data_IF_843530472192
#
_entry.id   IF_843530472192
#
_cell.length_a   1.000
_cell.length_b   1.000
_cell.length_c   1.000
_cell.angle_alpha   90.00
_cell.angle_beta   90.00
_cell.angle_gamma   90.00
#
_symmetry.space_group_name_H-M   'P 1'
#
loop_
_entity.id
_entity.type
_entity.pdbx_description
1 polymer ?
#
# COMPACT_ATOMS: atom_id res chain seq x y z
N UNK A 1 -9.04 6.83 -58.37
CA UNK A 1 -9.97 7.76 -57.05
C UNK A 1 -9.18 8.19 -55.57
N UNK A 2 -8.94 9.40 -55.83
CA UNK A 2 -8.25 9.52 -54.64
C UNK A 2 -9.13 8.87 -53.17
N UNK A 3 -8.56 8.01 -52.14
CA UNK A 3 -8.87 7.07 -51.71
C UNK A 3 -8.87 7.81 -49.89
N UNK A 4 -8.48 8.80 -49.68
CA UNK A 4 -8.32 9.55 -48.36
C UNK A 4 -8.47 10.66 -48.09
N UNK A 5 -9.90 11.32 -47.79
CA UNK A 5 -9.88 12.71 -47.63
C UNK A 5 -9.45 12.13 -45.98
N UNK A 6 -8.62 12.59 -45.39
CA UNK A 6 -8.06 13.09 -44.13
C UNK A 6 -9.07 13.42 -43.11
N UNK A 7 -10.26 13.55 -43.22
CA UNK A 7 -11.25 14.34 -42.62
C UNK A 7 -11.89 13.09 -41.28
N UNK A 8 -11.57 13.16 -40.23
CA UNK A 8 -12.26 13.04 -39.49
C UNK A 8 -11.78 11.65 -38.38
N UNK A 9 -10.61 11.20 -38.18
CA UNK A 9 -9.93 10.56 -37.39
C UNK A 9 -8.69 10.91 -36.74
N UNK A 10 -9.18 12.50 -36.26
CA UNK A 10 -7.79 12.89 -34.70
C UNK A 10 -7.94 11.76 -33.89
N UNK A 11 -7.33 10.53 -33.91
CA UNK A 11 -7.10 10.32 -32.89
C UNK A 11 -6.05 10.91 -32.28
N UNK A 12 -6.05 11.83 -31.24
CA UNK A 12 -5.56 12.25 -30.36
C UNK A 12 -5.69 11.25 -29.11
N UNK A 13 -4.37 10.09 -29.40
CA UNK A 13 -3.92 9.14 -28.29
C UNK A 13 -3.73 10.03 -26.93
N UNK A 14 -3.86 10.27 -25.90
CA UNK A 14 -3.61 11.19 -24.55
C UNK A 14 -1.72 10.54 -24.54
N UNK A 15 -1.06 12.06 -24.75
CA UNK A 15 0.39 11.87 -24.64
C UNK A 15 0.82 11.69 -23.15
N UNK A 16 1.34 10.39 -22.99
CA UNK A 16 1.95 9.85 -21.95
C UNK A 16 3.13 10.78 -21.30
N UNK A 17 3.09 11.87 -20.43
CA UNK A 17 4.12 12.16 -19.84
C UNK A 17 4.65 11.44 -18.75
N UNK A 18 5.63 10.59 -19.31
CA UNK A 18 6.52 9.88 -18.29
C UNK A 18 6.83 10.57 -17.24
N UNK A 19 6.52 10.51 -15.75
CA UNK A 19 7.19 11.43 -14.73
C UNK A 19 8.21 10.87 -14.50
N UNK A 20 9.00 11.91 -14.87
CA UNK A 20 10.79 12.09 -15.02
C UNK A 20 11.31 12.76 -13.96
N UNK A 21 12.53 13.13 -13.78
CA UNK A 21 12.62 13.81 -12.82
C UNK A 21 13.25 15.40 -13.42
N UNK A 22 12.95 15.24 -14.54
CA UNK A 22 13.11 16.80 -14.72
C UNK A 22 12.00 17.52 -14.97
N UNK A 23 10.67 16.71 -15.30
CA UNK A 23 9.11 16.91 -15.28
C UNK A 23 8.54 17.59 -13.56
N UNK A 24 9.72 17.04 -12.46
CA UNK A 24 9.61 17.44 -11.13
C UNK A 24 10.54 18.79 -11.30
N UNK A 25 11.33 18.90 -11.55
CA UNK A 25 12.39 20.15 -11.49
C UNK A 25 11.58 21.10 -12.54
N UNK A 26 10.61 21.01 -13.53
CA UNK A 26 10.50 22.15 -13.81
C UNK A 26 9.26 22.37 -13.21
N UNK A 27 8.66 21.58 -13.13
CA UNK A 27 7.03 21.96 -11.69
C UNK A 27 7.48 22.77 -10.62
N UNK A 28 8.61 22.31 -9.94
CA UNK A 28 9.72 22.89 -8.77
C UNK A 28 9.87 24.57 -9.16
N UNK A 29 10.33 24.22 -10.47
CA UNK A 29 10.97 26.00 -10.58
C UNK A 29 9.51 26.75 -10.67
N UNK A 30 8.57 26.63 -11.69
CA UNK A 30 7.30 27.47 -11.45
C UNK A 30 6.56 27.60 -10.05
N UNK A 31 7.27 26.57 -9.32
CA UNK A 31 6.42 26.98 -7.72
C UNK A 31 7.39 27.56 -6.87
N UNK A 32 8.53 28.26 -7.24
CA UNK A 32 9.71 28.65 -6.93
C UNK A 32 9.09 30.47 -7.14
N UNK A 33 8.63 30.35 -8.41
CA UNK A 33 8.36 31.52 -9.12
C UNK A 33 7.16 31.79 -8.51
N UNK A 34 6.00 31.06 -8.41
CA UNK A 34 4.42 31.36 -7.60
C UNK A 34 4.84 31.61 -5.99
N UNK A 35 5.86 31.14 -5.57
CA UNK A 35 5.78 31.44 -4.17
C UNK A 35 6.63 32.88 -4.05
N UNK A 36 7.01 33.54 -5.24
CA UNK A 36 7.34 34.89 -4.84
C UNK A 36 6.96 35.74 -4.79
N UNK A 37 5.21 35.14 -5.40
CA UNK A 37 4.21 36.09 -5.96
C UNK A 37 3.00 36.07 -4.62
N UNK A 38 2.85 34.85 -3.96
CA UNK A 38 2.01 33.81 -3.28
C UNK A 38 2.96 32.90 -2.23
N UNK A 39 3.53 33.79 -0.73
CA UNK A 39 3.73 33.01 0.15
C UNK A 39 3.06 31.60 0.97
N UNK A 40 2.24 31.57 0.52
CA UNK A 40 1.23 30.77 1.43
C UNK A 40 0.70 29.33 0.42
N UNK A 41 1.40 29.25 -1.15
CA UNK A 41 0.98 28.66 -1.91
C UNK A 41 2.42 27.20 -2.03
N UNK A 42 2.02 25.96 -1.35
CA UNK A 42 2.69 25.22 -1.13
C UNK A 42 2.48 24.18 -2.39
N UNK A 43 3.77 23.02 -2.47
CA UNK A 43 3.31 22.11 -3.76
C UNK A 43 2.25 20.97 -2.81
N UNK A 44 1.78 21.05 -3.85
CA UNK A 44 0.62 19.57 -3.76
C UNK A 44 0.75 18.75 -4.29
N UNK A 45 1.31 18.01 -4.13
CA UNK A 45 2.00 16.50 -4.63
C UNK A 45 0.62 15.86 -5.14
N UNK A 46 -0.11 15.48 -4.79
CA UNK A 46 -1.33 14.91 -4.81
C UNK A 46 -2.09 15.83 -6.22
N UNK A 47 -2.08 17.06 -6.35
CA UNK A 47 -2.77 17.97 -7.66
C UNK A 47 -1.21 17.64 -8.63
N UNK A 48 -0.37 17.10 -8.36
CA UNK A 48 0.62 17.43 -9.27
C UNK A 48 1.06 16.20 -10.23
N UNK A 49 1.14 14.79 -9.39
CA UNK A 49 0.23 13.23 -9.68
C UNK A 49 -1.17 13.19 -10.39
N UNK A 50 -1.94 14.28 -10.07
CA UNK A 50 -3.10 13.97 -10.78
C UNK A 50 -2.77 14.69 -12.47
N UNK A 51 -2.46 15.56 -12.26
CA UNK A 51 -2.21 16.78 -13.77
C UNK A 51 -1.15 15.95 -14.55
N UNK A 52 -0.13 15.10 -13.86
CA UNK A 52 1.07 14.24 -14.69
C UNK A 52 0.38 12.93 -14.49
N UNK A 53 -0.06 12.28 -14.21
CA UNK A 53 -0.54 10.71 -13.90
C UNK A 53 -1.56 10.81 -14.42
N UNK A 54 -2.08 10.29 -15.76
CA UNK A 54 -3.95 10.10 -16.80
C UNK A 54 -3.76 8.57 -15.83
N UNK A 55 -2.89 7.84 -15.19
CA UNK A 55 -3.02 6.42 -14.40
C UNK A 55 -4.81 6.79 -13.59
N UNK A 56 -5.33 7.83 -13.40
CA UNK A 56 -6.53 7.63 -12.86
C UNK A 56 -7.84 7.42 -13.68
N UNK A 57 -7.83 6.98 -14.59
CA UNK A 57 -8.78 6.39 -15.45
C UNK A 57 -8.94 5.30 -14.63
N UNK A 58 -10.13 4.94 -13.84
CA UNK A 58 -10.40 3.54 -13.25
C UNK A 58 -9.80 2.19 -14.38
N UNK A 59 -9.23 1.27 -14.21
CA UNK A 59 -8.87 0.49 -15.32
C UNK A 59 -10.10 -0.04 -15.67
N UNK A 60 -11.20 -0.08 -14.79
CA UNK A 60 -12.18 -0.76 -14.99
C UNK A 60 -12.69 0.20 -16.31
N UNK A 61 -12.30 1.33 -16.35
CA UNK A 61 -13.24 2.81 -16.97
C UNK A 61 -12.38 2.25 -18.71
N UNK A 62 -10.79 2.11 -18.47
CA UNK A 62 -10.42 1.65 -19.91
C UNK A 62 -10.71 0.32 -20.29
N UNK A 63 -10.03 -0.39 -19.38
CA UNK A 63 -10.71 -1.85 -20.09
C UNK A 63 -12.36 -1.89 -20.54
N UNK A 64 -12.97 -1.54 -19.99
CA UNK A 64 -14.68 -1.08 -20.71
C UNK A 64 -14.21 -0.27 -21.91
N UNK A 65 -13.60 0.83 -21.93
CA UNK A 65 -13.77 1.38 -23.11
C UNK A 65 -12.71 0.99 -24.41
N UNK A 66 -11.58 0.14 -24.00
CA UNK A 66 -10.75 -0.96 -24.82
C UNK A 66 -11.57 -1.99 -24.77
N UNK A 67 -12.48 -2.91 -24.52
CA UNK A 67 -13.24 -3.35 -25.20
C UNK A 67 -14.04 -3.05 -25.88
N UNK A 68 -15.20 -2.23 -25.40
CA UNK A 68 -15.79 -1.56 -26.36
C UNK A 68 -15.33 -0.85 -27.75
N UNK A 69 -14.35 -0.72 -27.70
CA UNK A 69 -13.73 -0.35 -28.82
C UNK A 69 -12.48 -1.41 -29.77
N UNK A 70 -12.25 -2.47 -28.89
CA UNK A 70 -12.28 -4.08 -29.60
C UNK A 70 -13.55 -4.58 -30.04
N UNK A 71 -14.29 -4.36 -29.75
CA UNK A 71 -15.67 -4.90 -30.54
C UNK A 71 -16.28 -4.03 -31.56
N UNK A 72 -15.83 -2.97 -31.81
CA UNK A 72 -16.34 -1.89 -32.57
C UNK A 72 -15.21 -2.05 -33.89
N UNK A 73 -14.13 -2.09 -33.14
CA UNK A 73 -12.91 -2.29 -34.45
C UNK A 73 -13.66 -3.85 -34.86
N UNK A 74 -13.08 -4.36 -34.06
CA UNK A 74 -13.72 -6.07 -34.87
C UNK A 74 -14.63 -6.59 -35.47
N UNK A 75 -16.01 -5.85 -35.46
CA UNK A 75 -17.14 -5.71 -35.99
C UNK A 75 -17.12 -4.77 -36.99
N UNK A 76 -16.38 -3.47 -36.67
CA UNK A 76 -16.35 -2.76 -38.29
C UNK A 76 -15.58 -2.92 -39.30
N UNK A 77 -14.16 -3.60 -39.21
CA UNK A 77 -13.27 -4.86 -39.61
C UNK A 77 -13.87 -6.05 -40.32
N UNK A 78 -14.68 -6.81 -39.29
CA UNK A 78 -15.31 -8.41 -39.68
C UNK A 78 -16.43 -7.70 -41.00
N UNK A 79 -17.21 -6.45 -40.82
CA UNK A 79 -18.34 -6.35 -41.14
C UNK A 79 -17.37 -5.19 -42.70
N UNK A 80 -16.63 -4.98 -42.99
CA UNK A 80 -16.47 -3.93 -43.89
C UNK A 80 -15.59 -5.55 -45.05
N UNK A 81 -14.47 -5.83 -44.38
CA UNK A 81 -13.28 -6.70 -44.51
C UNK A 81 -13.68 -8.06 -45.21
N UNK A 82 -15.26 -8.83 -44.98
CA UNK A 82 -15.72 -9.57 -44.84
C UNK A 82 -17.01 -9.45 -45.82
N UNK A 83 -17.66 -8.10 -46.44
CA UNK A 83 -18.53 -8.44 -47.08
C UNK A 83 -16.89 -7.56 -48.72
N UNK A 84 -15.91 -7.17 -48.27
CA UNK A 84 -15.23 -6.15 -49.52
C UNK A 84 -14.24 -7.30 -49.92
N UNK A 85 -14.28 -8.79 -49.01
CA UNK A 85 -13.15 -9.65 -49.25
C UNK A 85 -14.24 -11.11 -50.35
N UNK A 86 -15.61 -11.02 -49.77
CA UNK A 86 -16.63 -12.38 -50.96
C UNK A 86 -16.51 -11.33 -52.21
N UNK A 87 -16.51 -10.20 -52.08
CA UNK A 87 -16.56 -9.69 -53.44
C UNK A 87 -15.15 -9.25 -54.22
N UNK A 88 -14.33 -9.07 -53.53
CA UNK A 88 -12.92 -9.21 -54.20
C UNK A 88 -12.47 -10.60 -54.53
N UNK A 89 -12.80 -11.63 -54.07
CA UNK A 89 -12.27 -13.45 -54.25
C UNK A 89 -13.94 -13.79 -55.56
N UNK A 90 -14.94 -12.95 -55.53
CA UNK A 90 -15.65 -13.45 -56.52
C UNK A 90 -15.30 -12.62 -58.06
N UNK A 91 -14.43 -10.88 -57.81
CA UNK A 91 -13.87 -10.96 -58.73
C UNK A 91 -13.25 -11.10 -59.59
N UNK A 92 -11.72 -11.91 -58.62
CA UNK A 92 -10.49 -12.46 -58.55
C UNK A 92 -10.92 -13.67 -59.77
N UNK A 93 -11.67 -14.47 -59.44
CA UNK A 93 -12.30 -15.57 -59.50
C UNK A 93 -12.95 -15.44 -60.71
N UNK A 94 -13.36 -14.71 -60.92
CA UNK A 94 -14.28 -14.08 -62.89
C UNK A 94 -12.62 -14.34 -64.01
N UNK A 95 -11.75 -13.48 -63.17
CA UNK A 95 -10.45 -13.36 -64.05
C UNK A 95 -9.41 -14.47 -63.93
N UNK A 96 -9.41 -15.24 -63.36
CA UNK A 96 -8.52 -16.50 -62.86
C UNK A 96 -8.59 -18.23 -64.25
N UNK A 97 -9.62 -17.88 -65.00
CA UNK A 97 -9.30 -18.45 -66.26
C UNK A 97 -8.18 -19.10 -66.90
N UNK A 98 -7.01 -18.13 -66.44
CA UNK A 98 -5.60 -17.85 -67.35
C UNK A 98 -5.37 -18.51 -66.22
N UNK A 99 -4.50 -20.09 -66.09
CA UNK A 99 -3.42 -20.49 -65.25
C UNK A 99 -1.97 -19.94 -65.34
N UNK A 100 -1.40 -19.39 -64.49
CA UNK A 100 -0.26 -19.13 -63.82
C UNK A 100 0.24 -17.98 -63.15
N UNK A 101 -0.28 -17.00 -62.98
CA UNK A 101 0.14 -16.17 -61.85
C UNK A 101 -0.99 -15.49 -61.10
N UNK A 102 -1.50 -15.95 -60.22
CA UNK A 102 -2.47 -15.36 -58.83
C UNK A 102 -1.73 -15.76 -57.86
N UNK A 103 -0.36 -15.55 -57.48
CA UNK A 103 0.53 -15.22 -56.11
C UNK A 103 -0.63 -14.28 -55.12
N UNK A 104 -0.73 -13.65 -55.34
CA UNK A 104 -2.04 -12.80 -54.52
C UNK A 104 -3.20 -13.47 -54.14
N UNK A 105 -3.54 -14.46 -54.64
CA UNK A 105 -4.96 -15.36 -54.25
C UNK A 105 -4.06 -16.36 -53.22
N UNK A 106 -3.33 -16.70 -53.55
CA UNK A 106 -2.32 -17.38 -52.24
C UNK A 106 -1.81 -16.51 -51.34
N UNK A 107 -0.99 -15.34 -51.21
CA UNK A 107 -0.87 -14.77 -50.53
C UNK A 107 -2.74 -14.67 -49.71
N UNK A 108 -3.17 -13.90 -50.49
CA UNK A 108 -5.12 -13.74 -49.53
C UNK A 108 -5.04 -15.03 -48.82
N UNK A 109 -5.13 -16.16 -49.52
CA UNK A 109 -5.16 -17.60 -48.40
C UNK A 109 -4.55 -17.33 -47.39
N UNK A 110 -3.37 -17.38 -47.25
CA UNK A 110 -1.88 -17.17 -46.13
C UNK A 110 -2.34 -15.65 -45.16
N UNK A 111 -2.94 -14.74 -45.65
CA UNK A 111 -3.22 -13.67 -44.61
C UNK A 111 -4.53 -14.15 -44.06
N UNK A 112 -5.18 -14.54 -44.67
CA UNK A 112 -6.27 -15.04 -43.72
C UNK A 112 -6.04 -16.36 -42.88
N UNK A 113 -5.22 -17.11 -43.18
CA UNK A 113 -4.90 -18.05 -42.00
C UNK A 113 -4.25 -17.25 -40.95
N UNK A 114 -3.12 -16.55 -40.95
CA UNK A 114 -2.73 -15.83 -40.13
C UNK A 114 -3.19 -15.21 -39.50
N UNK A 115 -4.13 -14.34 -39.87
CA UNK A 115 -5.64 -13.48 -39.27
C UNK A 115 -5.89 -14.54 -38.59
N UNK A 116 -6.68 -15.64 -38.68
CA UNK A 116 -7.27 -16.79 -38.01
C UNK A 116 -6.23 -17.19 -36.86
N UNK A 117 -5.24 -17.22 -37.09
CA UNK A 117 -4.61 -17.86 -36.02
C UNK A 117 -3.83 -16.46 -35.07
N UNK A 118 -3.80 -15.58 -35.57
CA UNK A 118 -4.01 -14.22 -34.39
C UNK A 118 -5.11 -13.72 -33.53
N UNK A 119 -6.55 -14.26 -33.84
CA UNK A 119 -7.96 -14.15 -33.40
C UNK A 119 -7.62 -15.28 -32.27
N UNK A 120 -7.25 -16.45 -33.03
CA UNK A 120 -7.41 -17.52 -31.23
C UNK A 120 -6.14 -17.29 -30.58
N UNK A 121 -4.92 -16.45 -30.72
CA UNK A 121 -4.31 -16.08 -29.93
C UNK A 121 -4.48 -15.21 -29.00
N UNK A 122 -5.59 -14.32 -29.71
CA UNK A 122 -5.94 -13.01 -29.31
C UNK A 122 -7.01 -13.54 -28.07
N UNK A 123 -7.77 -14.01 -28.61
CA UNK A 123 -8.87 -15.02 -27.95
C UNK A 123 -8.37 -15.72 -26.20
N UNK A 124 -7.32 -16.72 -27.02
CA UNK A 124 -6.54 -17.43 -25.91
C UNK A 124 -5.73 -16.66 -24.81
N UNK A 125 -4.71 -15.47 -25.05
CA UNK A 125 -4.30 -14.62 -24.33
C UNK A 125 -5.64 -13.41 -23.32
N UNK A 126 -6.81 -13.52 -24.23
CA UNK A 126 -7.89 -12.19 -23.42
C UNK A 126 -8.92 -13.41 -22.73
N UNK A 127 -9.29 -14.58 -22.61
CA UNK A 127 -9.90 -15.56 -22.28
C UNK A 127 -9.10 -16.17 -21.13
N UNK A 128 -8.09 -16.34 -21.56
CA UNK A 128 -7.34 -17.40 -20.49
C UNK A 128 -5.79 -16.48 -19.52
N UNK A 129 -5.26 -16.20 -20.44
CA UNK A 129 -3.53 -15.79 -19.77
C UNK A 129 -4.15 -14.55 -18.73
N UNK A 130 -4.82 -13.79 -19.30
CA UNK A 130 -5.73 -12.11 -18.47
C UNK A 130 -6.02 -12.60 -17.19
N UNK A 131 -6.96 -13.88 -17.35
CA UNK A 131 -7.95 -13.92 -16.10
C UNK A 131 -7.28 -14.94 -15.18
N UNK A 132 -6.32 -15.52 -15.82
CA UNK A 132 -5.51 -16.74 -14.79
C UNK A 132 -4.24 -15.80 -14.12
N UNK A 133 -4.29 -14.80 -14.78
CA UNK A 133 -2.74 -13.68 -13.91
C UNK A 133 -3.37 -13.04 -13.32
N UNK A 134 -4.47 -12.65 -13.46
CA UNK A 134 -5.12 -11.56 -12.11
C UNK A 134 -5.25 -12.21 -11.20
N UNK A 135 -6.08 -13.78 -11.22
CA UNK A 135 -5.98 -14.99 -10.14
C UNK A 135 -4.98 -14.81 -9.78
N UNK A 136 -3.70 -15.34 -10.71
CA UNK A 136 -2.44 -15.37 -9.57
C UNK A 136 -2.06 -14.24 -8.80
N UNK A 137 -2.27 -13.12 -9.71
CA UNK A 137 -1.50 -11.45 -8.79
C UNK A 137 -2.66 -11.49 -7.35
N UNK A 138 -4.00 -11.81 -7.83
CA UNK A 138 -4.88 -11.91 -6.65
C UNK A 138 -4.78 -12.36 -5.49
N UNK A 139 -3.84 -13.37 -5.90
CA UNK A 139 -3.29 -14.84 -4.18
C UNK A 139 -2.60 -14.55 -4.07
N UNK A 140 -1.48 -13.60 -4.91
CA UNK A 140 -0.39 -13.32 -4.03
C UNK A 140 -0.27 -12.49 -3.83
N UNK A 141 -0.90 -11.36 -3.60
CA UNK A 141 -1.51 -9.98 -3.03
C UNK A 141 -2.05 -10.59 -1.89
N UNK A 142 -2.97 -11.40 -1.56
CA UNK A 142 -3.89 -11.39 -0.52
C UNK A 142 -2.51 -12.43 0.38
N UNK A 143 -1.82 -13.36 -0.40
CA UNK A 143 -0.75 -13.42 0.51
C UNK A 143 0.39 -12.69 1.16
N UNK A 144 0.88 -11.89 0.30
CA UNK A 144 1.56 -10.79 0.73
C UNK A 144 1.45 -9.66 1.80
N UNK A 145 -0.32 -9.75 1.68
CA UNK A 145 -0.66 -8.77 3.07
C UNK A 145 -0.73 -10.13 4.43
N UNK A 146 -1.10 -11.27 4.33
CA UNK A 146 -1.17 -12.16 5.14
C UNK A 146 0.49 -12.32 5.71
N UNK A 147 1.40 -12.21 4.68
CA UNK A 147 2.40 -12.27 5.61
C UNK A 147 2.98 -10.81 5.78
N UNK A 148 2.99 -9.81 6.12
CA UNK A 148 2.85 -8.14 6.40
C UNK A 148 2.16 -8.32 7.84
N UNK A 149 0.93 -8.90 7.99
CA UNK A 149 0.08 -8.90 9.29
C UNK A 149 0.75 -9.95 10.27
N UNK A 150 1.91 -11.09 9.75
CA UNK A 150 2.40 -11.94 10.60
C UNK A 150 3.85 -11.21 11.01
N UNK A 151 4.20 -10.79 9.84
CA UNK A 151 5.96 -9.78 10.50
C UNK A 151 5.11 -8.85 11.26
N UNK A 152 4.17 -7.82 10.88
CA UNK A 152 3.82 -6.87 12.20
C UNK A 152 3.20 -7.43 13.44
N UNK A 153 2.52 -8.67 13.95
CA UNK A 153 2.73 -9.42 15.03
C UNK A 153 4.15 -10.27 15.91
N UNK A 154 4.90 -10.58 14.93
CA UNK A 154 6.14 -11.23 14.82
C UNK A 154 7.39 -9.62 15.84
N UNK A 155 7.32 -8.41 15.18
CA UNK A 155 7.75 -7.52 15.49
C UNK A 155 7.48 -6.95 16.91
N UNK A 156 5.92 -7.05 16.97
CA UNK A 156 5.09 -7.03 18.50
C UNK A 156 5.80 -7.72 19.35
N UNK A 157 5.66 -9.19 18.82
CA UNK A 157 5.98 -9.99 19.57
C UNK A 157 7.57 -9.55 20.16
N UNK A 158 8.49 -9.10 19.50
CA UNK A 158 9.90 -8.76 20.04
C UNK A 158 10.12 -7.85 20.81
N UNK A 159 9.66 -6.49 20.62
CA UNK A 159 8.88 -5.27 21.35
C UNK A 159 8.74 -5.44 22.46
N UNK A 160 7.27 -6.42 22.42
CA UNK A 160 7.29 -6.37 23.70
C UNK A 160 7.75 -7.37 24.91
N UNK A 161 8.40 -7.96 24.32
CA UNK A 161 10.06 -8.77 25.41
C UNK A 161 11.12 -7.64 25.42
N UNK A 162 11.25 -6.25 25.20
CA UNK A 162 12.71 -5.54 25.19
C UNK A 162 11.79 -4.57 26.44
N UNK A 163 10.34 -4.25 25.71
CA UNK A 163 9.86 -3.49 26.59
C UNK A 163 9.54 -4.08 28.43
N UNK A 164 9.21 -5.40 28.20
CA UNK A 164 9.06 -5.81 29.89
C UNK A 164 10.29 -5.85 30.17
N UNK A 165 11.60 -6.65 29.65
CA UNK A 165 12.71 -6.87 30.66
C UNK A 165 13.80 -5.13 30.64
N UNK A 166 13.10 -4.07 29.98
CA UNK A 166 13.75 -2.89 30.03
C UNK A 166 12.86 -2.29 31.33
N UNK A 167 11.47 -2.60 31.66
CA UNK A 167 10.98 -2.17 32.50
C UNK A 167 11.34 -2.76 33.95
N UNK A 168 11.41 -4.35 33.77
CA UNK A 168 12.27 -4.75 35.04
C UNK A 168 13.33 -4.49 35.69
N UNK A 169 13.87 -4.40 34.50
CA UNK A 169 15.65 -3.24 34.86
C UNK A 169 15.53 -2.21 35.54
N UNK A 170 14.48 -1.09 35.00
CA UNK A 170 13.97 -0.01 35.71
C UNK A 170 13.17 0.16 37.02
N UNK A 171 11.93 -1.37 37.02
CA UNK A 171 11.73 -1.38 38.52
C UNK A 171 12.54 -1.68 39.78
N UNK A 172 13.83 -2.36 39.42
CA UNK A 172 14.74 -3.02 40.17
C UNK A 172 15.78 -1.64 40.72
N UNK A 173 15.92 -0.97 39.49
CA UNK A 173 16.65 0.65 39.87
C UNK A 173 15.58 1.27 40.79
N UNK A 174 14.56 1.95 40.72
CA UNK A 174 13.24 2.14 40.89
C UNK A 174 13.46 1.68 42.91
N UNK A 175 13.37 0.59 43.13
CA UNK A 175 13.34 -0.43 44.23
C UNK A 175 14.39 0.00 44.63
N UNK A 176 15.85 0.03 44.05
CA UNK A 176 17.21 0.02 44.76
C UNK A 176 17.07 1.86 45.36
N UNK A 177 16.70 3.05 44.43
CA UNK A 177 16.33 4.04 44.73
C UNK A 177 15.42 4.44 45.77
N UNK A 178 14.71 3.87 45.75
CA UNK A 178 13.50 3.74 47.18
C UNK A 178 14.11 3.21 48.65
N UNK A 179 15.20 2.82 48.38
CA UNK A 179 16.06 2.15 49.34
C UNK A 179 17.16 2.97 49.81
N UNK A 180 17.30 4.01 49.59
CA UNK A 180 18.23 5.14 49.66
C UNK A 180 17.81 6.02 50.27
N UNK A 181 18.45 6.73 51.94
CA UNK A 181 17.86 7.87 52.37
C UNK A 181 19.22 9.01 52.23
N UNK A 182 19.10 10.04 51.51
CA UNK A 182 17.89 10.80 51.41
C UNK A 182 17.04 10.13 50.06
N UNK A 183 16.10 10.05 49.59
CA UNK A 183 15.40 10.12 48.41
C UNK A 183 15.79 11.32 47.23
N UNK A 184 15.97 11.34 46.65
CA UNK A 184 15.97 12.03 45.33
C UNK A 184 14.47 11.63 44.74
N UNK A 185 14.23 13.10 44.84
CA UNK A 185 12.39 13.09 44.51
C UNK A 185 12.84 13.00 42.64
N UNK A 186 13.70 13.65 42.41
CA UNK A 186 13.88 13.96 40.72
C UNK A 186 14.14 12.87 39.95
N UNK A 187 14.75 11.91 40.39
CA UNK A 187 14.84 10.45 39.65
C UNK A 187 14.04 9.41 39.94
N UNK A 188 13.39 9.76 41.12
CA UNK A 188 11.91 9.23 41.75
C UNK A 188 11.04 9.29 40.85
N UNK A 189 10.44 10.21 40.63
CA UNK A 189 9.47 10.91 39.65
C UNK A 189 9.80 10.63 38.40
N UNK A 190 10.89 10.72 37.89
CA UNK A 190 11.21 9.97 36.42
C UNK A 190 11.28 9.21 35.95
N UNK A 191 11.54 8.36 36.59
CA UNK A 191 11.71 6.89 36.75
C UNK A 191 10.32 6.14 36.73
N UNK A 192 9.72 6.57 37.54
CA UNK A 192 8.37 5.85 37.65
C UNK A 192 7.07 6.57 37.01
N UNK A 193 7.78 7.92 35.83
CA UNK A 193 6.84 8.38 35.15
C UNK A 193 7.18 7.40 33.71
N UNK A 194 8.63 7.05 33.68
CA UNK A 194 9.04 6.08 32.76
C UNK A 194 8.60 4.64 32.92
N UNK A 195 8.59 4.45 33.78
CA UNK A 195 7.86 2.88 33.87
C UNK A 195 6.87 2.86 33.76
N UNK A 196 5.95 4.04 34.41
CA UNK A 196 4.24 4.17 33.57
C UNK A 196 4.06 3.70 32.29
N UNK A 197 4.64 4.90 31.97
CA UNK A 197 5.10 4.85 29.81
C UNK A 197 4.82 3.68 29.15
N UNK A 198 6.37 2.59 30.08
CA UNK A 198 6.22 1.16 29.44
C UNK A 198 5.46 0.25 29.56
N UNK A 199 5.39 0.42 31.06
CA UNK A 199 4.08 -0.69 31.65
C UNK A 199 2.45 -0.79 30.54
N UNK A 200 2.00 0.66 29.92
CA UNK A 200 0.86 1.13 29.26
C UNK A 200 1.38 0.77 27.93
N UNK A 201 2.16 1.30 27.47
CA UNK A 201 2.74 0.88 26.10
C UNK A 201 2.45 -0.88 26.50
N UNK A 202 3.56 -1.51 26.76
CA UNK A 202 3.29 -2.80 27.26
C UNK A 202 1.79 -3.88 27.05
N UNK A 203 0.67 -2.71 27.74
CA UNK A 203 -0.63 -3.41 27.95
C UNK A 203 -1.57 -2.95 26.52
N UNK A 204 -0.91 -1.85 26.17
CA UNK A 204 -1.32 -1.71 24.56
C UNK A 204 -1.17 -3.08 23.69
N UNK A 205 0.14 -3.09 23.88
CA UNK A 205 0.46 -4.15 22.66
C UNK A 205 0.06 -5.91 22.64
N UNK A 206 -0.03 -6.18 24.46
CA UNK A 206 -0.41 -7.32 24.62
C UNK A 206 -1.99 -7.25 24.35
N UNK A 207 -3.02 -6.34 24.34
CA UNK A 207 -3.95 -6.08 23.91
C UNK A 207 -4.51 -6.83 22.49
N UNK A 208 -3.46 -6.11 21.10
CA UNK A 208 -3.19 -6.67 20.15
C UNK A 208 -3.35 -8.28 20.05
N UNK A 209 -2.86 -9.02 21.07
CA UNK A 209 -2.37 -10.46 20.70
C UNK A 209 -3.59 -11.55 21.55
N UNK A 210 -4.85 -10.19 22.17
CA UNK A 210 -5.39 -11.07 22.98
C UNK A 210 -6.02 -12.37 22.13
N UNK A 211 -6.29 -12.41 20.93
CA UNK A 211 -6.59 -13.48 20.03
C UNK A 211 -6.04 -14.51 20.20
N UNK A 212 -4.60 -14.55 20.28
CA UNK A 212 -3.85 -15.72 20.09
C UNK A 212 -3.92 -16.39 21.10
N UNK A 213 -4.29 -17.69 21.28
CA UNK A 213 -4.10 -18.58 22.23
C UNK A 213 -2.81 -19.20 22.30
N UNK A 214 -1.94 -18.96 22.20
CA UNK A 214 -0.01 -19.24 22.37
C UNK A 214 0.22 -19.31 23.39
N UNK A 215 0.97 -20.13 23.98
CA UNK A 215 1.93 -20.77 25.26
C UNK A 215 2.72 -19.56 25.44
N UNK A 216 3.47 -19.17 24.30
CA UNK A 216 4.10 -17.95 24.41
C UNK A 216 3.22 -16.61 25.18
N UNK A 217 2.10 -16.35 24.25
CA UNK A 217 1.45 -15.20 24.87
C UNK A 217 1.80 -15.26 26.29
N UNK A 218 1.17 -16.52 26.80
CA UNK A 218 1.10 -16.61 28.31
C UNK A 218 2.22 -16.08 29.18
N UNK A 219 3.30 -16.74 28.21
CA UNK A 219 4.82 -16.69 29.06
C UNK A 219 4.55 -14.83 28.68
N UNK A 220 4.95 -14.03 28.50
CA UNK A 220 4.79 -12.89 27.93
C UNK A 220 3.74 -12.30 29.31
N UNK A 221 2.67 -12.89 29.04
CA UNK A 221 1.84 -12.27 30.26
C UNK A 221 2.10 -12.34 31.45
N UNK A 222 2.34 -13.45 31.98
CA UNK A 222 3.28 -13.95 32.70
C UNK A 222 3.82 -13.12 33.25
N UNK A 223 5.10 -12.41 32.72
CA UNK A 223 6.07 -11.75 32.58
C UNK A 223 5.81 -10.50 33.09
N UNK A 224 4.52 -9.55 32.00
CA UNK A 224 4.26 -8.26 32.28
C UNK A 224 3.09 -8.38 33.29
N UNK A 225 3.07 -9.71 33.57
CA UNK A 225 2.07 -9.53 35.47
C UNK A 225 2.86 -9.66 36.75
N UNK A 226 4.27 -10.34 35.86
CA UNK A 226 5.81 -9.86 37.29
C UNK A 226 5.72 -8.44 37.10
N UNK A 227 5.99 -7.78 36.05
CA UNK A 227 6.71 -6.43 36.04
C UNK A 227 5.34 -5.50 36.87
N UNK A 228 4.30 -5.71 36.54
CA UNK A 228 3.08 -4.76 36.63
C UNK A 228 3.72 -5.12 38.87
N UNK A 229 3.25 -6.13 39.00
CA UNK A 229 3.61 -6.35 40.54
C UNK A 229 4.83 -5.97 41.36
N UNK A 230 5.79 -5.92 40.50
CA UNK A 230 7.55 -5.24 41.12
C UNK A 230 7.44 -3.70 40.80
N UNK A 231 6.27 -3.16 40.00
CA UNK A 231 6.02 -1.62 40.09
C UNK A 231 5.10 -0.94 40.81
N UNK A 232 4.01 -2.07 41.24
CA UNK A 232 2.77 -1.99 42.58
C UNK A 232 3.77 -1.87 43.66
N UNK A 233 4.59 -2.64 43.90
CA UNK A 233 5.55 -2.79 45.27
C UNK A 233 6.35 -1.29 45.11
N UNK A 234 6.82 -0.51 44.42
CA UNK A 234 7.44 0.21 44.15
C UNK A 234 6.97 1.67 44.40
N UNK A 235 5.49 1.99 43.74
CA UNK A 235 4.63 2.38 44.09
C UNK A 235 4.09 2.97 45.65
N UNK A 236 3.83 1.54 45.92
CA UNK A 236 3.68 1.27 47.73
C UNK A 236 4.49 2.09 48.52
N UNK A 237 5.98 1.46 48.12
CA UNK A 237 7.14 2.10 48.85
C UNK A 237 7.23 3.17 48.81
N UNK A 238 7.30 4.15 47.50
CA UNK A 238 6.64 6.04 47.32
C UNK A 238 5.85 6.37 48.27
N UNK A 239 4.48 5.50 47.96
CA UNK A 239 3.52 6.29 48.61
C UNK A 239 3.60 6.56 50.09
N UNK A 240 4.34 5.46 50.70
CA UNK A 240 4.72 5.71 52.24
C UNK A 240 5.64 6.32 52.70
N UNK A 241 6.78 6.45 51.81
CA UNK A 241 7.74 7.75 52.18
C UNK A 241 7.04 9.37 51.57
N UNK A 242 6.57 9.80 50.94
CA UNK A 242 5.76 10.54 50.57
C UNK A 242 4.36 11.15 51.90
N UNK A 243 3.69 9.94 52.34
CA UNK A 243 3.14 10.06 53.76
C UNK A 243 3.69 10.37 55.11
N UNK A 244 4.99 10.01 54.80
CA UNK A 244 6.13 10.35 56.20
C UNK A 244 6.38 11.91 56.02
N UNK A 245 6.90 12.27 54.86
CA UNK A 245 7.55 13.85 54.63
C UNK A 245 6.73 14.37 53.47
N UNK A 246 5.27 14.90 53.56
CA UNK A 246 4.78 15.41 52.60
C UNK A 246 4.83 16.75 52.13
N UNK A 247 5.70 17.83 52.73
CA UNK A 247 6.52 18.95 52.20
C UNK A 247 7.58 18.60 51.83
N UNK A 248 8.57 16.99 51.75
CA UNK A 248 9.77 17.29 50.76
C UNK A 248 9.48 16.24 49.10
N UNK A 249 7.78 15.84 49.13
CA UNK A 249 7.81 14.88 47.90
C UNK A 249 6.70 15.39 47.01
N UNK A 250 5.97 16.70 46.70
CA UNK A 250 5.16 17.51 45.97
C UNK A 250 4.91 17.10 44.63
N UNK A 251 5.94 16.77 44.00
CA UNK A 251 5.88 16.13 42.81
C UNK A 251 5.38 14.45 42.83
N UNK A 252 6.04 13.62 42.62
CA UNK A 252 6.19 12.32 43.18
C UNK A 252 4.91 11.96 43.96
N UNK A 253 3.96 12.75 44.61
CA UNK A 253 2.63 12.52 44.65
C UNK A 253 1.32 13.24 44.05
N UNK A 254 1.74 14.42 43.26
CA UNK A 254 0.96 14.59 42.69
C UNK A 254 1.06 13.43 41.11
N UNK A 255 2.25 13.17 40.46
CA UNK A 255 2.37 12.06 39.54
C UNK A 255 2.31 10.63 40.47
N UNK A 256 1.55 10.37 41.58
CA UNK A 256 1.03 8.91 42.03
C UNK A 256 -0.60 9.37 41.94
N UNK A 257 -1.11 10.46 42.08
CA UNK A 257 -2.20 10.49 41.70
C UNK A 257 -2.75 10.41 40.22
N UNK A 258 -2.04 10.95 39.61
CA UNK A 258 -2.18 11.00 37.87
C UNK A 258 -1.90 9.46 37.75
N UNK A 259 -1.04 8.83 37.90
CA UNK A 259 -0.95 7.05 37.58
C UNK A 259 -2.58 6.38 38.29
N UNK A 260 -3.04 6.82 39.19
CA UNK A 260 -4.07 6.14 40.28
C UNK A 260 -5.06 6.35 39.33
N UNK A 261 -5.34 7.68 38.69
CA UNK A 261 -6.30 7.90 37.98
C UNK A 261 -6.37 7.21 36.28
N UNK A 262 -5.39 6.87 35.98
CA UNK A 262 -5.10 6.46 34.64
C UNK A 262 -5.27 4.94 34.95
N UNK A 263 -4.87 4.10 35.68
CA UNK A 263 -4.63 2.70 35.84
C UNK A 263 -6.30 1.96 36.00
#
# INVERSE_FOLDING_TARGET
MDFLKDEDLTLDLPNVTEISRDLFEDESEKLIELQKEDPNKTFDVDEFLIKNNFHYVPLDTLIRDLSSLSEEVIDALFGQVNADYDEYLKFCQIYSKDEAENETILDLQQTRLELKNFISHLEQLTSRDIARTQEVVSDTLEYLERLDHIQILLNNHSNILEIITLGKQLSKTLHGVCGIEPLEESISVELTRQLFILVTRARELLETLTSLNSPYVHHLRNEFQGLVQEFQISLKILTNKCLENPSECPELSKLLVEISQAA
#
